data_IF_116176486123
#
_entry.id   IF_116176486123
#
_cell.length_a   1.000
_cell.length_b   1.000
_cell.length_c   1.000
_cell.angle_alpha   90.00
_cell.angle_beta   90.00
_cell.angle_gamma   90.00
#
_symmetry.space_group_name_H-M   'P 1'
#
loop_
_entity.id
_entity.type
_entity.pdbx_description
1 polymer ?
#
# COMPACT_ATOMS: atom_id res chain seq x y z
N UNK A 1 -28.65 14.66 3.92
CA UNK A 1 -27.62 13.95 3.40
C UNK A 1 -27.00 13.85 2.08
N UNK A 2 -25.78 14.55 1.65
CA UNK A 2 -24.79 14.08 0.83
C UNK A 2 -25.24 12.54 0.25
N UNK A 3 -25.72 12.55 -1.36
CA UNK A 3 -25.67 11.26 -1.47
C UNK A 3 -24.30 10.95 -2.22
N UNK A 4 -23.78 9.59 -2.20
CA UNK A 4 -22.55 8.99 -2.47
C UNK A 4 -22.65 9.27 -4.07
N UNK A 5 -21.80 9.36 -4.44
CA UNK A 5 -21.19 9.71 -6.30
C UNK A 5 -20.22 8.60 -6.75
N UNK A 6 -19.21 7.91 -6.05
CA UNK A 6 -18.66 7.04 -6.08
C UNK A 6 -18.71 5.93 -4.97
N UNK A 7 -18.36 4.61 -5.77
CA UNK A 7 -18.51 3.30 -4.53
C UNK A 7 -17.36 2.42 -5.38
N UNK A 8 -17.15 1.34 -4.14
CA UNK A 8 -16.26 0.38 -4.04
C UNK A 8 -16.97 -0.50 -4.62
N UNK A 9 -16.78 -1.33 -5.92
CA UNK A 9 -17.31 -2.28 -6.34
C UNK A 9 -16.73 -3.32 -6.58
N UNK A 10 -15.52 -3.60 -6.65
CA UNK A 10 -14.45 -4.73 -6.93
C UNK A 10 -13.60 -4.70 -5.25
N UNK A 11 -13.00 -5.87 -5.00
CA UNK A 11 -11.67 -5.48 -4.60
C UNK A 11 -10.90 -7.06 -4.14
N UNK A 12 -9.45 -6.92 -4.09
CA UNK A 12 -8.82 -7.99 -3.78
C UNK A 12 -7.41 -7.68 -3.47
N UNK A 13 -6.96 -8.89 -3.02
CA UNK A 13 -5.90 -8.44 -2.35
C UNK A 13 -5.15 -9.78 -2.17
N UNK A 14 -3.35 -9.73 -2.08
CA UNK A 14 -2.46 -10.36 -1.64
C UNK A 14 -1.72 -10.45 -0.75
N UNK A 15 -1.16 -11.73 0.12
CA UNK A 15 -0.39 -11.93 1.27
C UNK A 15 0.74 -12.65 0.35
N UNK A 16 2.00 -12.41 1.28
CA UNK A 16 3.15 -13.08 0.98
C UNK A 16 3.58 -14.72 1.55
N UNK A 17 3.59 -15.78 1.01
CA UNK A 17 3.55 -17.35 1.22
C UNK A 17 4.19 -17.29 2.92
N UNK A 18 5.79 -16.73 3.03
CA UNK A 18 6.25 -16.85 4.19
C UNK A 18 6.00 -16.21 5.15
N UNK A 19 5.88 -16.65 6.21
CA UNK A 19 5.23 -16.10 7.67
C UNK A 19 6.52 -16.09 8.30
N UNK A 20 6.34 -14.56 9.16
CA UNK A 20 7.64 -14.31 10.10
C UNK A 20 6.47 -14.71 11.66
N UNK A 21 6.97 -15.17 12.59
CA UNK A 21 5.91 -15.42 13.88
C UNK A 21 6.53 -14.64 14.60
N UNK A 22 5.71 -14.36 15.96
CA UNK A 22 6.31 -13.63 17.22
C UNK A 22 7.56 -14.54 17.95
N UNK A 23 7.36 -15.97 17.97
CA UNK A 23 8.50 -16.77 18.41
C UNK A 23 9.94 -16.67 17.58
N UNK A 24 9.31 -16.31 16.39
CA UNK A 24 11.14 -16.11 15.21
C UNK A 24 11.68 -14.99 15.61
N UNK A 25 10.72 -13.42 15.94
CA UNK A 25 11.09 -12.34 16.64
C UNK A 25 11.79 -12.81 17.82
N UNK A 26 11.20 -13.25 18.87
CA UNK A 26 11.78 -13.51 20.14
C UNK A 26 13.58 -14.18 20.10
N UNK A 27 13.36 -14.73 18.60
CA UNK A 27 14.82 -15.35 18.63
C UNK A 27 15.97 -14.28 18.07
N UNK A 28 15.58 -13.13 17.20
CA UNK A 28 15.88 -11.93 16.87
C UNK A 28 16.32 -10.59 17.52
N UNK A 29 15.35 -10.10 18.28
CA UNK A 29 15.65 -9.36 19.77
C UNK A 29 14.54 -9.39 20.88
N UNK A 30 15.04 -8.79 22.05
CA UNK A 30 14.30 -8.71 23.39
C UNK A 30 13.14 -8.74 23.31
N UNK A 31 12.29 -9.51 22.89
CA UNK A 31 10.55 -9.19 23.26
C UNK A 31 10.22 -10.66 23.58
N UNK A 32 8.77 -10.62 23.98
CA UNK A 32 7.94 -12.33 24.01
C UNK A 32 6.70 -12.24 22.80
N UNK A 33 6.17 -13.08 22.63
CA UNK A 33 4.99 -13.24 22.11
C UNK A 33 3.76 -12.76 22.36
N UNK A 34 3.84 -12.73 24.32
CA UNK A 34 2.33 -12.12 24.82
C UNK A 34 2.86 -10.68 25.05
N UNK A 35 4.02 -10.35 25.35
CA UNK A 35 4.27 -8.59 24.89
C UNK A 35 4.04 -8.06 23.53
N UNK A 36 4.26 -8.28 22.15
CA UNK A 36 3.52 -8.21 21.02
C UNK A 36 2.36 -8.13 21.12
N UNK A 37 1.66 -9.05 21.16
CA UNK A 37 0.69 -9.37 21.16
C UNK A 37 -0.77 -8.59 22.09
N UNK A 38 -0.06 -8.28 23.35
CA UNK A 38 -0.86 -7.33 24.44
C UNK A 38 -0.44 -5.62 23.66
N UNK A 39 0.29 -5.48 22.91
CA UNK A 39 0.54 -4.37 22.80
C UNK A 39 0.27 -4.09 21.15
N UNK A 40 0.26 -4.84 20.38
CA UNK A 40 -0.36 -4.58 18.80
C UNK A 40 -1.47 -5.52 18.63
N UNK A 41 -1.81 -6.72 18.91
CA UNK A 41 -2.87 -7.60 18.61
C UNK A 41 -1.91 -8.33 17.54
N UNK A 42 -1.16 -8.08 17.28
CA UNK A 42 0.00 -9.05 15.76
C UNK A 42 0.48 -10.57 16.18
N UNK A 43 0.32 -11.41 15.33
CA UNK A 43 1.18 -13.00 15.90
C UNK A 43 1.59 -13.15 15.10
N UNK A 44 1.64 -12.87 14.04
CA UNK A 44 2.46 -13.51 12.89
C UNK A 44 2.36 -11.89 11.68
N UNK A 45 3.39 -12.25 10.85
CA UNK A 45 3.83 -10.86 9.31
C UNK A 45 4.22 -11.74 8.32
N UNK A 46 3.26 -11.65 6.85
CA UNK A 46 3.79 -11.96 5.62
C UNK A 46 5.08 -11.30 5.50
N UNK A 47 6.05 -11.88 5.11
CA UNK A 47 7.22 -11.58 4.21
C UNK A 47 6.87 -11.86 2.89
N UNK A 48 7.20 -10.70 2.19
CA UNK A 48 7.74 -10.90 0.65
C UNK A 48 9.14 -11.83 0.51
N UNK A 49 9.09 -12.97 -0.71
CA UNK A 49 10.39 -13.34 -1.35
C UNK A 49 11.32 -12.68 -1.71
N UNK A 50 12.57 -13.44 -2.16
CA UNK A 50 13.12 -12.66 -2.59
C UNK A 50 12.88 -12.46 -3.57
N UNK A 51 13.37 -11.03 -4.22
CA UNK A 51 12.64 -10.38 -5.41
C UNK A 51 11.41 -10.21 -5.97
N UNK A 52 10.87 -10.53 -4.64
CA UNK A 52 8.78 -10.10 -4.91
C UNK A 52 9.07 -8.78 -4.62
N UNK A 53 8.72 -7.99 -5.33
CA UNK A 53 8.86 -6.41 -5.10
C UNK A 53 7.24 -5.77 -4.73
N UNK A 54 7.41 -4.84 -4.68
CA UNK A 54 5.31 -4.20 -4.28
C UNK A 54 4.75 -4.49 -5.10
N UNK A 55 5.21 -3.95 -6.64
CA UNK A 55 4.67 -4.00 -7.74
C UNK A 55 4.16 -5.33 -8.05
N UNK A 56 5.02 -6.66 -7.51
CA UNK A 56 4.16 -7.55 -7.74
C UNK A 56 3.49 -8.44 -6.93
N UNK A 57 4.02 -7.91 -5.66
CA UNK A 57 2.40 -8.32 -4.78
C UNK A 57 0.79 -7.76 -5.62
N UNK A 58 1.18 -6.43 -5.67
CA UNK A 58 0.31 -5.75 -6.15
C UNK A 58 -0.63 -5.92 -7.50
N UNK A 59 0.27 -6.61 -8.59
CA UNK A 59 -0.54 -7.06 -9.74
C UNK A 59 -0.90 -8.56 -9.28
N UNK A 60 -0.48 -9.13 -8.29
CA UNK A 60 -1.38 -10.38 -7.59
C UNK A 60 -2.16 -9.91 -6.97
N UNK A 61 -2.48 -8.81 -6.12
CA UNK A 61 -3.84 -8.83 -5.49
C UNK A 61 -5.29 -8.10 -7.15
N UNK A 62 -4.69 -7.56 -7.95
CA UNK A 62 -5.27 -7.19 -9.05
C UNK A 62 -5.83 -8.88 -9.25
N UNK A 63 -5.25 -9.81 -9.25
CA UNK A 63 -5.12 -11.00 -10.18
C UNK A 63 -6.41 -11.56 -9.70
N UNK A 64 -6.25 -11.59 -8.03
CA UNK A 64 -7.35 -12.02 -6.93
C UNK A 64 -8.69 -10.93 -7.06
N UNK A 65 -8.82 -9.81 -7.53
CA UNK A 65 -9.94 -8.85 -8.01
C UNK A 65 -10.47 -9.72 -8.90
N UNK A 66 -9.56 -9.72 -10.32
CA UNK A 66 -9.88 -10.13 -11.43
C UNK A 66 -10.74 -11.07 -11.16
N UNK A 67 -10.25 -12.71 -10.67
CA UNK A 67 -10.97 -14.23 -10.79
C UNK A 67 -12.48 -13.75 -9.80
N UNK A 68 -12.34 -13.01 -8.82
CA UNK A 68 -13.37 -12.71 -8.49
C UNK A 68 -14.07 -11.61 -8.57
N UNK A 69 -14.60 -10.85 -9.50
CA UNK A 69 -15.22 -9.74 -10.29
C UNK A 69 -15.27 -9.57 -11.48
N UNK A 70 -14.08 -10.42 -12.52
CA UNK A 70 -13.88 -10.28 -13.58
C UNK A 70 -14.32 -9.05 -14.48
N UNK A 71 -12.90 -8.42 -13.84
CA UNK A 71 -12.72 -6.39 -14.23
C UNK A 71 -11.59 -7.15 -15.34
N UNK A 72 -12.10 -6.15 -16.62
CA UNK A 72 -11.15 -6.09 -17.71
C UNK A 72 -10.62 -5.64 -17.11
N UNK A 73 -8.94 -5.26 -17.31
CA UNK A 73 -8.00 -4.26 -17.45
C UNK A 73 -8.05 -3.11 -18.68
N UNK A 74 -8.45 -3.54 -19.34
CA UNK A 74 -8.73 -2.37 -20.91
C UNK A 74 -9.95 -1.58 -20.52
N UNK A 75 -10.46 -1.85 -19.21
CA UNK A 75 -11.63 -0.82 -19.11
C UNK A 75 -11.45 0.54 -18.10
N UNK A 76 -10.00 0.07 -17.20
CA UNK A 76 -9.50 1.06 -16.46
C UNK A 76 -9.15 2.45 -16.74
N UNK A 77 -9.16 3.08 -16.08
CA UNK A 77 -8.83 4.69 -16.99
C UNK A 77 -7.85 5.09 -16.04
N UNK A 78 -7.64 4.56 -14.60
CA UNK A 78 -6.44 5.41 -13.60
C UNK A 78 -6.11 4.59 -12.73
N UNK A 79 -4.46 4.41 -12.51
CA UNK A 79 -4.78 3.46 -11.01
C UNK A 79 -3.23 4.62 -10.23
N UNK A 80 -3.89 4.47 -9.40
CA UNK A 80 -3.54 5.19 -8.38
C UNK A 80 -2.81 3.95 -7.36
N UNK A 81 -1.78 3.98 -6.53
CA UNK A 81 -0.68 3.31 -5.69
C UNK A 81 -0.33 3.94 -4.61
N UNK A 82 -0.93 3.69 -3.23
CA UNK A 82 -0.21 3.80 -2.09
C UNK A 82 0.73 3.13 -1.37
N UNK A 83 2.20 3.84 -1.58
CA UNK A 83 3.31 3.17 -1.31
C UNK A 83 4.32 4.42 -1.00
N UNK A 84 4.83 3.45 0.47
CA UNK A 84 6.09 3.72 0.74
C UNK A 84 7.67 3.01 0.34
N UNK A 85 7.01 2.27 -0.24
CA UNK A 85 8.43 1.39 -0.36
C UNK A 85 8.21 0.75 -2.22
N UNK A 86 8.09 1.49 -3.11
CA UNK A 86 8.04 1.65 -4.23
C UNK A 86 9.34 0.44 -4.79
N UNK A 87 9.03 -0.57 -5.69
CA UNK A 87 10.56 -1.29 -6.27
C UNK A 87 11.89 -0.03 -6.66
N UNK A 88 11.22 1.09 -7.52
CA UNK A 88 12.58 1.40 -7.49
C UNK A 88 12.05 3.49 -7.45
N UNK A 89 12.71 4.45 -7.69
CA UNK A 89 12.46 5.52 -8.03
C UNK A 89 11.36 6.19 -8.72
N UNK A 90 11.81 5.63 -9.58
CA UNK A 90 10.48 5.95 -10.89
C UNK A 90 11.96 4.59 -12.15
N UNK A 91 10.67 3.89 -12.85
CA UNK A 91 9.14 4.30 -13.08
C UNK A 91 8.44 3.89 -11.80
N UNK A 92 7.17 4.85 -11.78
CA UNK A 92 6.42 4.79 -10.67
C UNK A 92 5.85 3.10 -11.03
N UNK A 93 5.77 2.91 -9.62
CA UNK A 93 4.85 1.60 -9.06
C UNK A 93 3.53 1.52 -9.75
N UNK A 94 2.98 2.38 -10.16
CA UNK A 94 1.94 2.59 -11.47
C UNK A 94 2.05 2.12 -12.72
N UNK A 95 3.15 2.53 -13.22
CA UNK A 95 3.48 2.20 -14.45
C UNK A 95 3.97 0.89 -14.40
N UNK A 96 4.58 -0.15 -13.43
CA UNK A 96 5.09 -1.60 -13.29
C UNK A 96 3.79 -1.97 -13.28
N UNK A 97 2.37 -1.91 -12.75
CA UNK A 97 1.48 -2.55 -12.25
C UNK A 97 0.33 -2.35 -13.74
N UNK A 98 0.44 -1.06 -14.54
CA UNK A 98 -0.59 -0.88 -15.98
C UNK A 98 0.10 -1.76 -16.59
N UNK A 99 1.70 -1.99 -16.94
CA UNK A 99 2.04 -3.31 -17.79
C UNK A 99 2.06 -4.53 -17.35
N UNK A 100 1.85 -4.55 -15.89
CA UNK A 100 1.85 -6.31 -15.70
C UNK A 100 0.61 -6.79 -16.01
N UNK A 101 -0.38 -5.67 -15.62
CA UNK A 101 -1.93 -6.39 -15.57
C UNK A 101 -2.57 -6.04 -16.80
N UNK A 102 -2.02 -5.55 -17.51
CA UNK A 102 -2.20 -4.92 -19.34
C UNK A 102 -3.51 -3.82 -19.06
N UNK A 103 -3.46 -3.28 -18.35
CA UNK A 103 -4.37 -1.84 -18.08
C UNK A 103 -4.03 -0.81 -19.33
N UNK A 104 -3.74 -1.16 -20.53
CA UNK A 104 -3.17 -0.14 -21.46
C UNK A 104 -3.79 1.44 -21.84
N UNK A 105 -5.11 1.25 -21.05
CA UNK A 105 -5.82 2.57 -21.13
C UNK A 105 -5.31 3.79 -20.08
N UNK A 106 -5.37 3.00 -19.26
CA UNK A 106 -5.03 3.46 -18.18
C UNK A 106 -3.45 4.63 -17.79
N UNK A 107 -3.94 5.78 -17.32
CA UNK A 107 -2.85 6.55 -16.89
C UNK A 107 -2.65 6.19 -15.05
N UNK A 108 -1.33 6.26 -14.50
CA UNK A 108 -1.25 6.25 -13.26
C UNK A 108 -0.34 7.14 -12.65
N UNK A 109 -0.48 7.36 -11.11
CA UNK A 109 0.97 7.82 -10.12
C UNK A 109 1.20 7.06 -8.65
N UNK A 110 1.79 7.11 -8.15
CA UNK A 110 2.23 6.68 -6.91
C UNK A 110 1.97 7.63 -5.93
N UNK A 111 1.65 7.36 -4.50
CA UNK A 111 1.23 8.76 -3.78
C UNK A 111 1.93 8.13 -2.30
N UNK A 112 2.49 8.99 -1.55
CA UNK A 112 3.55 8.70 -0.70
C UNK A 112 2.57 9.57 0.17
N UNK A 113 2.30 8.61 1.60
CA UNK A 113 1.38 9.20 2.86
C UNK A 113 1.37 8.42 4.02
N UNK A 114 2.03 7.35 3.68
CA UNK A 114 2.44 6.27 4.66
C UNK A 114 1.08 5.66 5.00
N UNK A 115 0.86 5.29 6.48
CA UNK A 115 -0.48 4.53 7.03
C UNK A 115 -1.19 5.37 6.16
N UNK A 116 -1.27 6.65 6.21
CA UNK A 116 -2.66 7.30 5.52
C UNK A 116 -2.75 7.40 4.10
N UNK A 117 -1.99 6.75 3.24
CA UNK A 117 -2.08 6.98 1.92
C UNK A 117 -2.85 6.31 1.01
N UNK A 118 -3.64 5.04 1.65
CA UNK A 118 -4.64 4.04 1.46
C UNK A 118 -6.51 5.23 1.00
N UNK A 119 -5.76 5.77 2.38
CA UNK A 119 -7.24 6.44 2.41
C UNK A 119 -7.07 7.73 1.51
N UNK A 120 -6.15 8.61 1.80
CA UNK A 120 -5.19 9.40 0.69
C UNK A 120 -5.96 9.35 -1.01
N UNK A 121 -5.40 8.30 -1.21
CA UNK A 121 -5.48 7.29 -2.31
C UNK A 121 -7.31 7.35 -2.95
N UNK A 122 -8.00 6.48 -2.17
CA UNK A 122 -9.13 6.56 -2.14
C UNK A 122 -10.00 8.31 -2.92
N UNK A 123 -9.38 9.07 -1.43
CA UNK A 123 -10.41 10.06 -1.86
C UNK A 123 -9.66 10.86 -3.27
N UNK A 124 -8.70 10.75 -3.89
CA UNK A 124 -8.01 11.29 -4.62
C UNK A 124 -8.88 10.84 -5.90
N UNK A 125 -8.90 9.44 -5.85
CA UNK A 125 -9.71 8.69 -6.74
C UNK A 125 -11.15 8.96 -6.76
N UNK A 126 -11.86 9.35 -5.38
CA UNK A 126 -13.41 9.41 -5.92
C UNK A 126 -13.81 10.89 -6.31
N UNK A 127 -12.42 12.39 -6.34
CA UNK A 127 -12.90 13.09 -6.65
C UNK A 127 -12.95 13.45 -8.57
N UNK A 128 -11.62 11.88 -8.95
CA UNK A 128 -11.75 11.78 -10.34
C UNK A 128 -12.76 11.38 -11.17
N UNK A 129 -13.50 10.37 -10.40
CA UNK A 129 -15.23 9.92 -10.39
C UNK A 129 -15.66 11.06 -10.29
N UNK A 130 -16.32 11.16 -9.32
CA UNK A 130 -17.45 12.27 -9.05
C UNK A 130 -17.50 13.55 -9.79
N UNK A 131 -16.04 13.81 -10.45
CA UNK A 131 -16.08 14.90 -11.36
C UNK A 131 -16.05 14.92 -12.81
N UNK A 132 -16.33 12.93 -13.29
CA UNK A 132 -16.39 12.22 -14.35
C UNK A 132 -15.38 12.74 -15.13
N UNK A 133 -13.91 12.91 -14.76
CA UNK A 133 -13.17 12.83 -15.41
C UNK A 133 -12.54 10.97 -15.78
N UNK A 134 -12.87 10.29 -14.82
CA UNK A 134 -12.77 8.74 -14.83
C UNK A 134 -13.70 7.93 -14.34
N UNK A 135 -14.50 6.64 -14.90
CA UNK A 135 -15.22 5.85 -14.70
C UNK A 135 -14.57 5.01 -13.89
N UNK A 136 -13.16 4.27 -13.77
CA UNK A 136 -12.64 3.30 -13.54
C UNK A 136 -11.51 3.36 -13.03
N UNK A 137 -11.62 3.50 -11.97
CA UNK A 137 -10.48 4.08 -10.94
C UNK A 137 -9.86 2.70 -10.02
N UNK A 138 -8.63 1.85 -10.29
CA UNK A 138 -7.99 1.25 -9.63
C UNK A 138 -7.16 2.14 -8.03
N UNK A 139 -7.65 1.56 -7.13
CA UNK A 139 -6.78 2.38 -5.81
C UNK A 139 -6.04 1.36 -5.30
N UNK A 140 -4.77 1.24 -5.09
CA UNK A 140 -3.86 0.54 -4.73
C UNK A 140 -3.41 0.91 -3.45
N UNK A 141 -3.42 0.04 -2.64
CA UNK A 141 -1.93 0.24 -1.04
C UNK A 141 -1.28 -1.02 -1.35
N UNK A 142 -0.06 -0.94 -1.34
CA UNK A 142 0.90 -1.97 -1.30
C UNK A 142 2.44 -1.81 -0.77
N UNK A 143 2.82 -2.11 0.02
CA UNK A 143 4.32 -2.06 0.98
C UNK A 143 5.07 -3.17 1.22
N UNK A 144 6.52 -3.51 0.50
CA UNK A 144 7.36 -4.74 0.81
C UNK A 144 7.98 -3.63 2.65
N UNK A 145 7.19 -3.42 3.19
CA UNK A 145 7.78 -3.08 4.39
C UNK A 145 8.84 -3.73 5.34
N UNK A 146 9.26 -5.11 4.51
CA UNK A 146 10.26 -5.66 4.90
C UNK A 146 11.42 -5.57 4.40
N UNK A 147 11.66 -4.84 3.29
CA UNK A 147 12.73 -4.07 2.73
C UNK A 147 13.54 -3.29 3.67
N UNK A 148 12.83 -1.95 4.69
CA UNK A 148 13.16 -1.18 4.88
C UNK A 148 13.15 -1.47 6.30
N UNK A 149 12.95 -2.42 6.89
CA UNK A 149 12.71 -2.90 8.44
C UNK A 149 14.11 -3.18 9.19
N UNK A 150 14.84 -2.76 10.01
CA UNK A 150 15.88 -3.11 10.67
C UNK A 150 15.15 -4.13 11.69
N UNK A 151 15.57 -5.27 11.80
CA UNK A 151 15.37 -6.49 12.45
C UNK A 151 15.82 -6.48 13.53
N UNK A 152 16.81 -5.78 13.93
CA UNK A 152 17.69 -5.76 14.94
C UNK A 152 17.01 -4.11 15.96
N UNK A 153 16.07 -3.38 15.38
CA UNK A 153 15.62 -2.78 16.36
C UNK A 153 14.25 -2.93 16.58
N UNK A 154 13.96 -3.57 17.64
CA UNK A 154 12.84 -3.79 18.72
C UNK A 154 11.62 -2.96 18.56
N UNK A 155 12.00 -2.04 18.22
CA UNK A 155 10.78 -0.85 18.24
C UNK A 155 9.74 -0.61 17.09
N UNK A 156 10.65 -1.45 15.93
CA UNK A 156 9.95 -1.14 14.63
C UNK A 156 9.97 -2.91 14.05
N UNK A 157 10.79 -3.51 14.56
CA UNK A 157 10.70 -4.87 13.72
C UNK A 157 9.12 -5.73 13.93
N UNK A 158 8.36 -5.44 14.99
CA UNK A 158 7.17 -6.26 15.69
C UNK A 158 6.37 -5.81 14.40
N UNK A 159 6.14 -4.14 14.07
CA UNK A 159 5.29 -3.61 13.56
C UNK A 159 4.76 -4.61 12.18
N UNK A 160 6.12 -4.49 11.36
CA UNK A 160 5.64 -4.61 9.69
C UNK A 160 5.36 -5.94 9.20
N UNK A 161 4.83 -5.65 7.65
CA UNK A 161 5.15 -6.92 7.18
C UNK A 161 4.48 -6.38 5.92
N UNK A 162 4.60 -7.53 5.21
CA UNK A 162 4.39 -7.10 3.19
C UNK A 162 2.94 -7.56 2.81
N UNK A 163 2.39 -7.09 2.11
CA UNK A 163 1.20 -7.15 1.50
C UNK A 163 0.16 -6.01 0.44
N UNK A 164 -0.26 -6.63 -0.36
CA UNK A 164 -1.15 -5.77 -1.41
C UNK A 164 -2.39 -5.70 -1.50
N UNK A 165 -3.39 -4.44 -1.44
CA UNK A 165 -4.63 -5.08 -1.29
C UNK A 165 -4.84 -3.51 -2.23
N UNK A 166 -5.97 -3.86 -3.14
CA UNK A 166 -6.97 -3.09 -4.39
C UNK A 166 -8.21 -3.28 -4.48
N UNK A 167 -8.92 -1.48 -4.47
CA UNK A 167 -10.20 -1.72 -5.00
C UNK A 167 -10.03 -1.00 -6.12
N UNK A 168 -11.75 -1.36 -7.01
CA UNK A 168 -12.21 -0.98 -7.48
C UNK A 168 -13.00 0.10 -7.43
N UNK A 169 -12.77 1.47 -7.70
CA UNK A 169 -13.83 2.56 -7.61
C UNK A 169 -14.43 2.88 -8.79
N UNK A 170 -16.15 3.15 -8.85
CA UNK A 170 -17.29 3.99 -9.72
C UNK A 170 -17.79 4.77 -9.40
N UNK A 171 -18.04 4.86 -10.60
CA UNK A 171 -19.89 6.01 -10.36
C UNK A 171 -20.74 4.98 -9.55
N UNK A 172 -21.26 5.75 -8.21
CA UNK A 172 -22.40 5.27 -7.99
C UNK A 172 -23.81 4.58 -9.40
N UNK A 173 -24.10 3.57 -8.84
CA UNK A 173 -25.31 3.38 -9.63
C UNK A 173 -26.84 4.33 -9.20
N UNK A 174 -27.34 5.02 -9.75
CA UNK A 174 -28.75 5.53 -10.11
C UNK A 174 -29.49 4.65 -8.81
N UNK A 175 -29.87 5.52 -7.76
CA UNK A 175 -31.12 4.72 -7.18
C UNK A 175 -30.08 4.11 -6.07
N UNK A 176 -29.35 4.02 -5.44
CA UNK A 176 -28.05 3.18 -4.91
C UNK A 176 -27.75 4.64 -3.42
N UNK A 177 -27.53 3.65 -2.51
CA UNK A 177 -27.55 5.46 -1.81
C UNK A 177 -26.36 4.91 -0.69
N UNK A 178 -25.22 3.47 -1.31
CA UNK A 178 -24.28 2.95 -0.94
C UNK A 178 -23.27 4.10 -1.74
N UNK A 179 -21.49 4.10 -0.89
CA UNK A 179 -20.82 4.52 -1.65
C UNK A 179 -20.18 5.36 -0.56
N UNK A 180 -18.81 6.44 -1.39
CA UNK A 180 -17.67 7.32 -0.32
C UNK A 180 -19.10 8.36 0.14
N UNK A 181 -19.28 8.94 1.81
CA UNK A 181 -20.58 9.73 1.61
C UNK A 181 -19.02 11.19 1.94
N UNK A 182 -18.40 10.84 2.76
CA UNK A 182 -17.65 12.15 3.28
C UNK A 182 -16.14 11.31 3.07
N UNK A 183 -14.61 12.42 3.73
CA UNK A 183 -13.29 12.35 4.05
C UNK A 183 -12.99 12.85 5.11
N UNK A 184 -12.51 12.74 6.29
CA UNK A 184 -11.62 13.40 7.13
C UNK A 184 -9.79 13.05 7.18
N UNK A 185 -9.92 14.16 6.26
CA UNK A 185 -7.68 14.16 5.93
C UNK A 185 -7.19 14.64 6.96
N UNK A 186 -6.20 14.69 7.78
CA UNK A 186 -5.33 15.16 8.22
C UNK A 186 -4.15 14.57 8.34
N UNK A 187 -2.93 15.91 8.53
CA UNK A 187 -1.50 15.34 8.87
C UNK A 187 -1.37 16.55 9.76
N UNK A 188 0.19 16.41 10.20
CA UNK A 188 0.77 16.60 11.30
C UNK A 188 1.67 16.86 11.39
N UNK A 189 2.95 17.41 10.64
CA UNK A 189 3.90 17.44 10.51
C UNK A 189 4.85 17.46 11.38
N UNK A 190 4.41 17.55 12.81
CA UNK A 190 5.18 18.01 14.05
C UNK A 190 6.15 16.21 14.56
N UNK A 191 5.12 15.61 14.33
CA UNK A 191 5.83 14.26 14.67
C UNK A 191 6.92 13.19 13.49
N UNK A 192 7.49 14.10 12.78
CA UNK A 192 8.31 13.62 12.04
C UNK A 192 9.71 13.22 12.43
N UNK A 193 9.91 13.62 13.70
CA UNK A 193 11.05 12.44 14.52
C UNK A 193 10.29 11.38 15.01
N UNK A 194 8.92 10.77 15.22
CA UNK A 194 8.60 9.84 15.84
C UNK A 194 8.65 8.58 15.30
N UNK A 195 8.72 8.47 13.59
CA UNK A 195 8.98 7.56 12.76
C UNK A 195 9.42 7.64 11.21
N UNK A 196 10.52 7.48 10.83
CA UNK A 196 11.10 7.65 9.55
C UNK A 196 12.63 6.76 9.37
N UNK A 197 12.36 6.67 8.13
CA UNK A 197 13.83 6.13 7.77
C UNK A 197 14.69 7.14 7.37
N UNK A 198 15.55 7.55 7.18
CA UNK A 198 16.46 8.61 7.05
C UNK A 198 17.77 8.53 5.99
N UNK A 199 17.90 7.76 5.52
CA UNK A 199 18.97 7.41 4.33
C UNK A 199 17.63 6.87 3.28
N UNK A 200 18.25 6.62 2.24
CA UNK A 200 18.29 6.60 0.68
C UNK A 200 17.36 7.81 0.11
N UNK A 201 16.84 8.89 0.56
CA UNK A 201 16.63 10.06 -0.11
C UNK A 201 17.90 11.21 -0.21
N UNK A 202 16.99 12.67 -0.87
CA UNK A 202 17.65 13.39 -0.91
C UNK A 202 18.55 13.89 -0.08
N UNK A 203 18.06 13.55 0.96
CA UNK A 203 18.82 14.24 1.98
C UNK A 203 20.39 13.54 2.20
N UNK A 204 20.20 12.28 2.39
CA UNK A 204 21.12 11.35 2.83
C UNK A 204 20.85 10.40 1.31
N UNK A 205 21.62 10.63 0.48
CA UNK A 205 21.36 9.40 -0.79
C UNK A 205 22.15 8.40 -0.31
N UNK A 206 22.02 6.87 -0.81
CA UNK A 206 22.29 5.74 -0.43
C UNK A 206 23.78 5.73 -0.62
N UNK A 207 24.92 5.95 0.21
CA UNK A 207 26.03 5.42 0.04
C UNK A 207 26.54 3.80 0.67
N UNK A 208 27.87 3.66 0.67
CA UNK A 208 28.47 2.31 2.07
C UNK A 208 28.61 2.86 3.36
N UNK A 209 28.62 4.45 3.42
CA UNK A 209 28.55 4.83 5.12
C UNK A 209 27.20 4.85 5.30
N UNK A 210 26.02 5.45 4.58
CA UNK A 210 24.40 5.38 4.95
C UNK A 210 24.40 4.09 5.61
N UNK A 211 24.29 3.02 4.49
CA UNK A 211 23.87 1.62 4.86
C UNK A 211 24.50 1.05 6.45
N UNK A 212 26.75 1.32 6.65
CA UNK A 212 27.02 1.13 7.31
C UNK A 212 26.50 1.54 9.00
N UNK A 213 25.63 3.21 8.86
CA UNK A 213 25.33 3.44 9.59
C UNK A 213 23.39 2.93 10.13
N UNK A 214 23.29 2.15 9.33
CA UNK A 214 21.92 1.73 9.39
C UNK A 214 20.92 3.00 9.01
N UNK A 215 21.00 3.57 8.40
CA UNK A 215 20.19 4.68 7.91
C UNK A 215 18.96 4.58 6.67
N UNK A 216 18.91 3.05 6.62
CA UNK A 216 17.96 2.70 5.35
C UNK A 216 17.31 1.57 5.86
#
# INVERSE_FOLDING_TARGET
MKKPKSTITAFGMYVPERILTNADLEKMVDTTDEWIRNRTGIRERHIAAEGEATSAMAIKAFQDLQRRFNVDPLTIDLIIVATISPDMFFPSTAALIQEGIGAKNAYGFDLSAACSGFIYALANAAQFVENGTCRRVLVFGADTMSSITDYTNRDTCVLFGDAAGVVLLEPTPPGDDSGIIDFILKMDGSGKDYLYMLGGGSLHPATAETVAKKMH
#
